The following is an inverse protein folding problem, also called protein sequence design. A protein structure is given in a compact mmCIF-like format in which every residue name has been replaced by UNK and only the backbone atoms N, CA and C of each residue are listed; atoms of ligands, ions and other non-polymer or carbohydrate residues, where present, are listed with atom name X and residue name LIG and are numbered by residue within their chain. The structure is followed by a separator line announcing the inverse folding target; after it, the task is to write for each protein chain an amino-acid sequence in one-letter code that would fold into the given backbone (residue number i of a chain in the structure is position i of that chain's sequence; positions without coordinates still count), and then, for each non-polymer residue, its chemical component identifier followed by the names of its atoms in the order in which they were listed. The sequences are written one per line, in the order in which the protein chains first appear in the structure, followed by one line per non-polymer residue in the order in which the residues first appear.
data_IF_956175045590
#
_entry.id   IF_956175045590
#
_cell.length_a   1.000
_cell.length_b   1.000
_cell.length_c   1.000
_cell.angle_alpha   90.00
_cell.angle_beta   90.00
_cell.angle_gamma   90.00
#
_symmetry.space_group_name_H-M   'P 1'
#
loop_
_entity.id
_entity.type
_entity.pdbx_description
1 polymer ?
#
# COMPACT_ATOMS: atom_id res chain seq x y z
N UNK A 1 10.24 4.13 4.79
CA UNK A 1 10.42 2.94 5.13
C UNK A 1 9.16 2.56 4.07
N UNK A 2 9.97 2.32 2.92
CA UNK A 2 9.23 1.77 1.66
C UNK A 2 10.23 1.69 0.44
N UNK A 3 10.87 0.43 0.82
CA UNK A 3 11.60 -0.05 -0.04
C UNK A 3 10.93 -0.78 -1.60
N UNK A 4 9.51 -0.45 -2.24
CA UNK A 4 9.06 -1.02 -2.95
C UNK A 4 9.16 -2.25 -3.06
N UNK A 5 9.72 -3.20 -2.12
CA UNK A 5 9.68 -4.62 -2.04
C UNK A 5 8.25 -5.16 -2.00
N UNK A 6 8.15 -6.08 -1.99
CA UNK A 6 7.19 -6.77 -1.37
C UNK A 6 5.79 -7.01 -2.46
N UNK A 7 4.51 -7.84 -2.25
CA UNK A 7 3.30 -8.08 -3.19
C UNK A 7 2.82 -6.75 -3.98
N UNK A 8 3.52 -5.62 -4.10
CA UNK A 8 2.91 -4.85 -5.69
C UNK A 8 3.09 -5.50 -6.61
N UNK A 9 2.42 -5.23 -7.53
CA UNK A 9 2.42 -5.32 -8.96
C UNK A 9 3.54 -4.90 -9.35
N UNK A 10 3.75 -3.70 -9.55
CA UNK A 10 5.58 -3.33 -9.76
C UNK A 10 6.37 -4.19 -9.85
N UNK A 11 6.84 -4.36 -8.38
CA UNK A 11 7.82 -5.31 -8.10
C UNK A 11 7.73 -6.92 -8.62
N UNK A 12 6.67 -7.50 -8.71
CA UNK A 12 6.27 -8.79 -8.93
C UNK A 12 6.51 -8.52 -10.31
N UNK A 13 6.13 -7.83 -11.28
CA UNK A 13 6.15 -7.29 -12.65
C UNK A 13 7.83 -7.68 -12.92
N UNK A 14 8.77 -7.07 -12.26
CA UNK A 14 9.81 -6.83 -12.96
C UNK A 14 10.71 -7.87 -12.55
N UNK A 15 9.93 -9.22 -12.04
CA UNK A 15 10.01 -10.66 -12.21
C UNK A 15 9.33 -11.45 -12.75
N UNK A 16 8.72 -11.49 -13.70
CA UNK A 16 7.77 -11.88 -14.49
C UNK A 16 6.69 -12.65 -13.73
N UNK A 17 6.66 -12.36 -12.53
CA UNK A 17 5.51 -13.06 -11.21
C UNK A 17 4.04 -12.74 -11.77
N UNK A 18 3.87 -11.14 -12.56
CA UNK A 18 2.88 -10.61 -13.00
C UNK A 18 2.59 -10.29 -14.04
N UNK A 19 1.57 -9.81 -15.29
CA UNK A 19 1.57 -9.88 -16.14
C UNK A 19 1.57 -8.44 -16.56
N UNK A 20 1.47 -7.48 -15.82
CA UNK A 20 1.46 -6.06 -16.24
C UNK A 20 1.26 -5.37 -14.11
N UNK A 21 2.33 -4.38 -14.31
CA UNK A 21 2.68 -3.72 -12.93
C UNK A 21 1.85 -2.58 -12.51
N UNK A 22 0.45 -2.34 -13.38
CA UNK A 22 -0.60 -1.54 -12.99
C UNK A 22 -1.30 -2.07 -12.11
N UNK A 23 -2.33 -0.89 -11.49
CA UNK A 23 -3.24 -1.07 -10.40
C UNK A 23 -4.39 -1.22 -11.04
N UNK A 24 -5.20 -2.71 -10.44
CA UNK A 24 -6.03 -2.81 -11.02
C UNK A 24 -7.52 -1.77 -10.90
N UNK A 25 -7.24 -1.24 -9.92
CA UNK A 25 -8.03 0.48 -9.71
C UNK A 25 -7.62 1.40 -9.99
N UNK A 26 -6.51 1.64 -10.66
CA UNK A 26 -5.90 2.69 -11.46
C UNK A 26 -4.98 2.53 -12.61
N UNK A 27 -5.68 2.23 -13.62
CA UNK A 27 -5.20 1.76 -14.96
C UNK A 27 -3.64 2.59 -15.72
N UNK A 28 -3.84 3.78 -14.89
CA UNK A 28 -2.53 4.59 -15.52
C UNK A 28 -1.43 4.72 -14.58
N UNK A 29 -1.63 3.59 -13.69
CA UNK A 29 -0.65 3.77 -12.18
C UNK A 29 -0.26 2.54 -12.25
N UNK A 30 1.33 2.80 -11.91
CA UNK A 30 1.78 1.24 -10.93
C UNK A 30 1.16 1.10 -9.96
N UNK A 31 0.73 -0.23 -9.11
CA UNK A 31 0.59 -0.40 -8.22
C UNK A 31 1.87 -0.84 -7.32
N UNK A 32 2.85 0.28 -7.16
CA UNK A 32 4.04 0.20 -6.20
C UNK A 32 3.55 1.16 -4.93
N UNK A 33 4.70 0.87 -3.95
CA UNK A 33 3.83 1.68 -2.74
C UNK A 33 3.50 2.98 -2.36
N UNK A 34 4.11 3.90 -3.26
CA UNK A 34 4.01 5.13 -3.49
C UNK A 34 2.82 5.53 -3.55
N UNK A 35 2.04 5.28 -4.69
CA UNK A 35 0.41 4.74 -5.14
C UNK A 35 -0.25 4.37 -3.94
N UNK A 36 0.31 3.00 -3.37
CA UNK A 36 -0.72 2.56 -2.43
C UNK A 36 -0.78 3.41 -1.49
N UNK A 37 0.02 3.23 -0.76
CA UNK A 37 0.03 4.64 0.22
C UNK A 37 -0.68 5.61 0.26
N UNK A 38 -0.31 6.31 -0.51
CA UNK A 38 -0.89 7.71 -0.97
C UNK A 38 -2.07 8.52 -1.40
N UNK A 39 -1.87 7.48 -3.02
CA UNK A 39 -2.79 8.02 -3.60
C UNK A 39 -3.75 6.97 -4.43
N UNK A 40 -3.75 5.97 -4.22
CA UNK A 40 -4.72 4.83 -4.43
C UNK A 40 -6.33 4.82 -4.06
N UNK A 41 -6.97 4.94 -4.90
CA UNK A 41 -8.57 5.18 -4.42
C UNK A 41 -8.84 4.14 -3.28
N UNK A 42 -8.43 2.55 -3.96
CA UNK A 42 -8.63 1.48 -2.85
C UNK A 42 -8.25 1.49 -1.52
N UNK A 43 -7.71 2.22 -1.06
CA UNK A 43 -7.14 2.28 0.32
C UNK A 43 -7.51 3.78 0.92
N UNK A 44 -8.17 4.26 0.01
CA UNK A 44 -8.78 5.74 0.57
C UNK A 44 -9.12 5.92 2.20
N UNK A 45 -10.49 4.81 2.38
CA UNK A 45 -11.43 4.62 4.06
C UNK A 45 -9.97 4.36 4.85
N UNK A 46 -9.16 3.26 4.60
CA UNK A 46 -8.01 2.91 5.59
C UNK A 46 -7.02 4.54 5.83
N UNK A 47 -6.81 4.91 4.49
CA UNK A 47 -5.77 6.37 4.87
C UNK A 47 -6.70 7.39 5.08
N UNK A 48 -8.18 7.78 4.76
CA UNK A 48 -9.31 8.77 5.66
C UNK A 48 -8.64 8.13 7.12
N UNK A 49 -8.64 6.98 7.53
CA UNK A 49 -9.27 6.56 9.20
C UNK A 49 -8.21 6.84 9.78
N UNK A 50 -7.05 6.43 9.35
CA UNK A 50 -5.30 6.84 9.71
C UNK A 50 -5.53 8.64 9.77
N UNK A 51 -5.59 9.06 8.76
CA UNK A 51 -5.32 10.89 9.18
C UNK A 51 -6.43 11.22 9.76
N UNK A 52 -7.40 10.98 10.16
CA UNK A 52 -8.49 11.31 11.13
C UNK A 52 -8.35 11.46 12.64
N UNK A 53 -7.30 10.17 12.78
CA UNK A 53 -6.70 9.30 14.12
C UNK A 53 -5.79 10.41 14.60
N UNK A 54 -4.38 10.67 13.38
CA UNK A 54 -3.31 11.48 13.53
C UNK A 54 -3.58 12.99 13.16
N UNK A 55 -5.34 13.49 13.24
CA UNK A 55 -5.48 15.12 12.93
C UNK A 55 -4.66 15.66 11.79
N UNK A 56 -3.95 14.71 10.77
CA UNK A 56 -3.06 14.96 9.98
C UNK A 56 -2.89 15.04 8.60
N UNK A 57 -2.96 15.32 6.91
CA UNK A 57 -2.52 14.56 6.02
C UNK A 57 -1.63 13.23 5.60
N UNK A 58 -1.95 12.64 5.52
CA UNK A 58 -0.76 11.52 5.14
C UNK A 58 -0.31 11.93 3.77
N UNK A 59 1.28 12.12 3.57
CA UNK A 59 1.94 11.73 2.33
C UNK A 59 2.96 11.76 2.40
N UNK A 60 3.99 10.90 1.21
CA UNK A 60 5.35 11.16 1.19
C UNK A 60 6.19 12.03 2.46
N UNK A 61 5.97 13.04 2.79
CA UNK A 61 6.96 13.88 3.56
C UNK A 61 6.60 14.30 4.62
N UNK A 62 5.69 13.82 4.97
CA UNK A 62 4.82 13.91 6.16
C UNK A 62 4.77 12.61 6.93
N UNK A 63 4.94 11.62 6.35
CA UNK A 63 5.13 10.03 7.03
C UNK A 63 5.74 10.06 8.15
N UNK A 64 6.93 10.41 8.14
CA UNK A 64 8.31 9.75 8.90
C UNK A 64 7.87 11.05 10.09
N UNK A 65 7.73 11.98 9.61
CA UNK A 65 6.95 13.07 11.22
C UNK A 65 5.90 12.02 12.03
N UNK A 66 4.92 11.82 11.04
CA UNK A 66 4.04 10.90 12.05
C UNK A 66 4.47 9.64 12.63
N UNK A 67 5.24 9.56 11.79
CA UNK A 67 5.39 7.81 13.29
C UNK A 67 6.35 8.55 13.96
N UNK A 68 7.45 9.16 13.89
CA UNK A 68 8.18 9.50 15.36
C UNK A 68 7.37 10.45 16.47
N UNK A 69 6.10 10.67 15.67
CA UNK A 69 5.56 11.73 16.79
C UNK A 69 4.90 11.26 18.02
N UNK A 70 4.80 10.23 18.03
CA UNK A 70 3.87 9.15 19.41
C UNK A 70 4.14 8.13 19.40
N UNK A 71 4.48 7.29 20.18
CA UNK A 71 4.00 5.42 20.21
C UNK A 71 2.66 5.27 19.64
N UNK A 72 1.61 5.97 20.07
CA UNK A 72 -0.02 6.09 19.15
C UNK A 72 -0.02 5.94 17.82
N UNK A 73 0.89 7.35 17.61
CA UNK A 73 1.04 7.68 16.25
C UNK A 73 1.73 6.40 15.23
N UNK A 74 2.45 5.68 15.62
CA UNK A 74 3.70 4.68 15.29
C UNK A 74 2.41 3.65 15.33
N UNK A 75 2.01 3.44 16.32
CA UNK A 75 1.06 1.78 16.21
C UNK A 75 0.05 2.22 14.72
N UNK A 76 -1.05 2.86 15.02
CA UNK A 76 -1.94 3.59 14.13
C UNK A 76 -1.63 3.57 12.55
N UNK A 77 0.11 4.50 12.10
CA UNK A 77 0.53 3.88 11.26
C UNK A 77 0.98 2.86 10.56
N UNK A 78 1.53 1.45 11.83
CA UNK A 78 1.69 0.10 11.31
C UNK A 78 0.66 -0.27 11.07
N UNK A 79 -0.37 -0.27 12.36
CA UNK A 79 -1.77 -0.98 12.00
C UNK A 79 -2.05 -0.79 10.15
N UNK A 80 -2.68 0.27 10.30
CA UNK A 80 -2.74 0.97 8.83
C UNK A 80 -1.95 0.23 7.15
N UNK A 81 -0.49 -0.06 7.69
CA UNK A 81 0.07 -0.54 6.92
C UNK A 81 0.43 -2.07 6.67
N UNK A 82 0.19 -2.58 7.78
CA UNK A 82 -0.44 -4.21 7.62
C UNK A 82 -1.27 -4.09 7.41
N UNK A 83 -2.45 -3.83 7.46
CA UNK A 83 -3.89 -3.83 6.92
C UNK A 83 -4.11 -4.22 5.19
N UNK A 84 -3.41 -3.05 4.88
CA UNK A 84 -2.82 -2.55 3.07
C UNK A 84 -1.65 -4.07 2.33
N UNK A 85 -0.95 -3.37 3.40
CA UNK A 85 -0.13 -5.34 3.03
C UNK A 85 -0.82 -6.18 3.08
N UNK A 86 -1.57 -6.51 3.88
CA UNK A 86 -2.46 -8.02 4.16
C UNK A 86 -3.63 -7.93 3.26
N UNK A 87 -4.08 -7.03 2.28
CA UNK A 87 -5.07 -6.94 1.71
C UNK A 87 -4.55 -7.19 0.29
N UNK A 88 -3.39 -6.74 0.05
CA UNK A 88 -2.52 -6.69 -1.21
C UNK A 88 -2.03 -8.65 -1.14
N UNK A 89 -1.43 -8.63 -0.17
CA UNK A 89 -0.97 -10.12 -0.37
C UNK A 89 -1.95 -11.03 -0.77
N UNK A 90 -3.31 -10.95 -0.19
CA UNK A 90 -4.46 -11.45 -0.42
C UNK A 90 -4.68 -11.80 -1.48
N UNK A 91 -4.74 -10.67 -2.46
CA UNK A 91 -4.99 -9.90 -3.66
C UNK A 91 -4.23 -11.13 -4.56
N UNK A 92 -2.86 -11.00 -4.31
CA UNK A 92 -1.59 -11.55 -4.90
C UNK A 92 -2.06 -12.93 -4.83
N UNK A 93 -2.06 -13.88 -3.49
CA UNK A 93 -2.05 -15.13 -3.88
C UNK A 93 -3.74 -15.51 -4.89
N UNK A 94 -4.84 -14.99 -4.83
CA UNK A 94 -5.81 -15.15 -5.67
C UNK A 94 -5.40 -15.37 -6.74
N UNK A 95 -4.72 -14.12 -7.54
CA UNK A 95 -4.59 -13.93 -8.53
C UNK A 95 -3.09 -14.77 -9.22
N UNK A 96 -2.76 -15.73 -8.38
CA UNK A 96 -1.76 -16.66 -8.45
C UNK A 96 -2.13 -18.01 -8.41
N UNK A 97 -3.21 -18.19 -7.79
CA UNK A 97 -4.04 -19.63 -8.07
C UNK A 97 -4.97 -19.57 -9.06
N UNK A 98 -5.63 -18.20 -10.10
CA UNK A 98 -6.27 -17.67 -11.49
C UNK A 98 -5.11 -18.24 -12.24
N UNK A 99 -3.52 -18.08 -12.49
CA UNK A 99 -2.48 -18.45 -13.11
C UNK A 99 -1.98 -19.72 -13.58
N UNK A 100 -2.11 -20.57 -12.15
CA UNK A 100 -1.65 -21.77 -11.75
C UNK A 100 -2.55 -23.14 -12.78
N UNK A 101 -3.98 -22.73 -13.34
CA UNK A 101 -5.13 -23.10 -14.15
C UNK A 101 -4.81 -23.07 -15.70
#
# INVERSE_FOLDING_TARGET
MVSGHGCFRAYLHRFKHEDSPECPFCPEFSEDAEHVFFTCPRFDIERRTLENVLKQKMGPDTLDQMMVSSKTAWEATSSFATDVLQQLRCSERERAKTRSK
#
